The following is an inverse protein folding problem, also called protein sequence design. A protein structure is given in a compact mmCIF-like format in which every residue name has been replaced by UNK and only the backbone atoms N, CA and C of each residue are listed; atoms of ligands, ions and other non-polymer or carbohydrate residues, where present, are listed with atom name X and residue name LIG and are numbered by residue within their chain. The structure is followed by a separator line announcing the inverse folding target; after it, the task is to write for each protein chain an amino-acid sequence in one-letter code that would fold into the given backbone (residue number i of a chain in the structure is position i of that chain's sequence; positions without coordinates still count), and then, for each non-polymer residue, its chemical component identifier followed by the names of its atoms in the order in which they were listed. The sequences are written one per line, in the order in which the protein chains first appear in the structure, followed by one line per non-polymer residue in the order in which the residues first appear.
data_IF_874658716536
#
_entry.id   IF_874658716536
#
_cell.length_a   1.000
_cell.length_b   1.000
_cell.length_c   1.000
_cell.angle_alpha   90.00
_cell.angle_beta   90.00
_cell.angle_gamma   90.00
#
_symmetry.space_group_name_H-M   'P 1'
#
loop_
_entity.id
_entity.type
_entity.pdbx_description
1 polymer ?
#
# COMPACT_ATOMS: atom_id res chain seq x y z
N UNK A 1 19.78 -34.19 -36.99
CA UNK A 1 18.06 -34.47 -36.84
C UNK A 1 17.70 -32.97 -36.33
N UNK A 2 17.17 -32.42 -37.44
CA UNK A 2 15.81 -31.57 -37.35
C UNK A 2 16.59 -29.98 -36.71
N UNK A 3 17.33 -29.19 -37.80
CA UNK A 3 16.78 -28.45 -38.93
C UNK A 3 15.63 -27.40 -38.23
N UNK A 4 15.84 -26.31 -37.94
CA UNK A 4 15.12 -25.14 -37.33
C UNK A 4 14.49 -24.99 -38.73
N UNK A 5 13.42 -24.55 -39.22
CA UNK A 5 12.93 -24.35 -40.18
C UNK A 5 12.50 -22.61 -40.01
N UNK A 6 13.14 -22.12 -39.36
CA UNK A 6 12.50 -20.61 -39.89
C UNK A 6 12.43 -20.01 -41.50
N UNK A 7 11.49 -20.70 -41.78
CA UNK A 7 10.33 -19.82 -43.17
C UNK A 7 10.29 -18.68 -43.35
N UNK A 8 10.75 -17.96 -44.26
CA UNK A 8 11.02 -16.95 -44.43
C UNK A 8 9.01 -16.23 -45.04
N UNK A 9 9.87 -14.43 -44.62
CA UNK A 9 9.08 -13.59 -44.82
C UNK A 9 8.90 -12.55 -43.72
N UNK A 10 10.45 -12.08 -43.22
CA UNK A 10 10.02 -10.69 -43.20
C UNK A 10 11.27 -10.12 -43.76
N UNK A 11 11.33 -9.43 -45.36
CA UNK A 11 12.59 -9.07 -46.00
C UNK A 11 11.67 -7.59 -45.64
N UNK A 12 12.23 -6.63 -45.34
CA UNK A 12 11.40 -5.14 -45.77
C UNK A 12 10.28 -4.74 -45.33
N UNK A 13 9.95 -4.18 -44.12
CA UNK A 13 9.45 -3.29 -43.20
C UNK A 13 9.81 -2.06 -42.25
N UNK A 14 11.20 -1.65 -41.91
CA UNK A 14 11.72 -0.84 -40.97
C UNK A 14 12.27 0.06 -41.53
N UNK A 15 11.97 0.87 -42.64
CA UNK A 15 12.65 2.05 -43.08
C UNK A 15 11.27 3.24 -43.20
N UNK A 16 10.49 3.15 -42.06
CA UNK A 16 9.13 4.30 -42.38
C UNK A 16 9.49 4.31 -40.48
N UNK A 17 10.29 4.22 -39.91
CA UNK A 17 10.20 4.91 -38.20
C UNK A 17 11.31 6.04 -38.33
N UNK A 18 11.79 6.63 -39.33
CA UNK A 18 12.17 7.99 -39.62
C UNK A 18 11.29 8.94 -40.20
N UNK A 19 10.02 8.92 -39.67
CA UNK A 19 8.95 10.45 -40.03
C UNK A 19 8.48 10.32 -37.99
N UNK A 20 9.32 10.15 -37.09
CA UNK A 20 8.99 10.69 -35.94
C UNK A 20 8.86 12.47 -36.74
N UNK A 21 7.90 13.33 -36.33
CA UNK A 21 8.04 14.80 -36.18
C UNK A 21 9.04 15.28 -35.08
N UNK A 22 10.28 15.90 -35.64
CA UNK A 22 11.20 16.49 -35.00
C UNK A 22 10.01 17.62 -34.23
N UNK A 23 10.01 16.96 -32.63
CA UNK A 23 8.93 17.80 -31.86
C UNK A 23 9.46 19.44 -32.41
N UNK A 24 7.93 20.16 -32.58
CA UNK A 24 8.18 21.30 -32.32
C UNK A 24 8.62 21.81 -31.25
N UNK A 25 10.01 22.36 -30.40
CA UNK A 25 9.92 22.99 -29.51
C UNK A 25 8.88 24.01 -29.10
N UNK A 26 7.95 23.95 -28.82
CA UNK A 26 6.62 24.99 -28.84
C UNK A 26 7.51 26.26 -28.10
N UNK A 27 8.07 26.95 -28.62
CA UNK A 27 8.20 28.23 -27.55
C UNK A 27 7.68 28.28 -26.45
N UNK A 28 8.47 28.30 -25.04
CA UNK A 28 7.35 28.59 -23.93
C UNK A 28 7.24 30.09 -23.87
N UNK A 29 6.08 30.49 -23.29
CA UNK A 29 5.61 31.70 -22.91
C UNK A 29 6.33 32.48 -21.97
N UNK A 30 6.78 33.77 -21.95
CA UNK A 30 7.56 34.27 -21.34
C UNK A 30 7.33 34.34 -20.22
N UNK A 31 7.83 33.95 -19.12
CA UNK A 31 7.52 33.38 -18.06
C UNK A 31 7.34 35.08 -16.95
N UNK A 32 7.77 36.19 -17.42
CA UNK A 32 7.57 37.51 -16.80
C UNK A 32 6.37 38.64 -17.44
N UNK A 33 5.70 37.68 -19.06
CA UNK A 33 4.50 38.41 -19.15
C UNK A 33 3.70 37.86 -18.52
N UNK A 34 2.62 38.88 -17.95
CA UNK A 34 1.51 38.65 -16.91
C UNK A 34 0.24 38.16 -18.44
N UNK A 35 0.45 38.17 -19.30
CA UNK A 35 -0.96 38.12 -20.44
C UNK A 35 -0.50 36.72 -20.88
N UNK A 36 0.90 36.22 -20.84
CA UNK A 36 1.10 34.89 -21.54
C UNK A 36 -0.08 33.64 -21.13
N UNK A 37 -0.42 32.99 -22.16
CA UNK A 37 -1.23 31.86 -22.43
C UNK A 37 -0.60 30.95 -21.12
N UNK A 38 -1.38 30.60 -20.54
CA UNK A 38 -1.18 29.42 -19.65
C UNK A 38 -2.37 27.88 -19.94
N UNK A 39 -1.52 26.87 -19.67
CA UNK A 39 -2.56 25.87 -19.46
C UNK A 39 -2.97 25.80 -18.35
N UNK A 40 -4.69 25.48 -18.82
CA UNK A 40 -5.59 25.61 -17.78
C UNK A 40 -5.03 24.23 -16.80
N UNK A 41 -5.75 24.91 -15.44
CA UNK A 41 -5.22 24.18 -14.41
C UNK A 41 -6.31 22.97 -14.06
N UNK A 42 -6.12 21.95 -14.60
CA UNK A 42 -7.23 20.96 -14.40
C UNK A 42 -7.07 20.88 -12.56
N UNK A 43 -7.93 20.88 -11.41
CA UNK A 43 -7.98 21.01 -10.23
C UNK A 43 -8.55 19.43 -10.23
N UNK A 44 -7.68 18.35 -9.10
CA UNK A 44 -8.41 17.06 -9.30
C UNK A 44 -8.22 17.21 -7.22
N UNK A 45 -9.02 16.79 -6.62
CA UNK A 45 -8.99 16.95 -5.13
C UNK A 45 -8.06 15.40 -4.85
N UNK A 46 -7.09 15.51 -3.96
CA UNK A 46 -6.72 14.62 -3.29
C UNK A 46 -7.86 14.14 -2.28
N UNK A 47 -8.74 14.68 -1.87
CA UNK A 47 -10.17 13.77 -0.99
C UNK A 47 -11.21 13.40 -2.06
N UNK A 48 -10.89 13.54 -2.96
CA UNK A 48 -11.73 13.16 -4.09
C UNK A 48 -12.54 11.55 -4.22
N UNK A 49 -11.93 10.72 -3.37
CA UNK A 49 -11.84 9.14 -3.29
C UNK A 49 -11.63 9.05 -1.86
N UNK A 50 -11.73 9.43 -1.09
CA UNK A 50 -11.47 9.83 0.76
C UNK A 50 -12.56 8.89 1.25
N UNK A 51 -12.28 7.87 1.58
CA UNK A 51 -13.16 7.36 2.68
C UNK A 51 -13.00 7.58 4.27
N UNK A 52 -14.79 7.89 4.14
CA UNK A 52 -14.94 8.30 5.83
C UNK A 52 -13.86 7.15 6.55
N UNK A 53 -14.51 7.38 8.20
CA UNK A 53 -13.65 6.50 8.94
C UNK A 53 -14.93 5.50 8.90
N UNK A 54 -14.14 4.04 8.78
CA UNK A 54 -15.22 3.43 8.89
C UNK A 54 -15.38 2.27 10.36
N UNK A 55 -15.70 2.65 11.27
CA UNK A 55 -15.70 1.91 12.98
C UNK A 55 -15.67 0.12 12.54
N UNK A 56 -14.77 -0.09 12.94
CA UNK A 56 -14.87 -2.10 13.17
C UNK A 56 -15.72 -2.58 14.49
N UNK A 57 -16.76 -3.60 13.91
CA UNK A 57 -17.56 -4.00 14.75
C UNK A 57 -16.87 -3.96 16.72
N UNK A 58 -17.92 -3.92 17.09
CA UNK A 58 -17.59 -3.94 18.66
C UNK A 58 -17.37 -5.46 18.87
N UNK A 59 -15.94 -5.57 19.38
CA UNK A 59 -15.80 -7.25 19.73
C UNK A 59 -15.92 -7.44 21.31
N UNK A 60 -16.04 -8.51 22.15
CA UNK A 60 -15.41 -8.90 22.95
C UNK A 60 -13.96 -8.60 23.43
N UNK A 61 -13.47 -7.37 24.49
CA UNK A 61 -12.78 -7.51 25.09
C UNK A 61 -11.41 -8.04 25.39
N UNK A 62 -12.20 -9.09 25.85
CA UNK A 62 -11.54 -10.40 26.23
C UNK A 62 -10.82 -11.38 25.12
N UNK A 63 -11.93 -11.44 24.04
CA UNK A 63 -11.35 -12.38 22.45
C UNK A 63 -10.55 -11.78 21.85
N UNK A 64 -10.99 -10.30 21.92
CA UNK A 64 -9.78 -9.38 21.30
C UNK A 64 -7.98 -9.95 21.87
N UNK A 65 -8.70 -9.62 23.20
CA UNK A 65 -6.90 -9.56 23.75
C UNK A 65 -6.29 -11.04 23.82
N UNK A 66 -7.15 -12.23 23.98
CA UNK A 66 -6.67 -13.68 23.34
C UNK A 66 -6.27 -13.42 22.06
N UNK A 67 -7.02 -13.08 21.27
CA UNK A 67 -6.50 -13.15 19.97
C UNK A 67 -4.71 -12.51 19.70
N UNK A 68 -4.84 -11.81 20.15
CA UNK A 68 -2.96 -11.08 20.48
C UNK A 68 -2.24 -11.78 21.03
N UNK A 69 -2.93 -12.53 21.99
CA UNK A 69 -2.03 -13.34 22.62
C UNK A 69 -1.18 -14.59 21.80
N UNK A 70 -2.64 -15.13 21.05
CA UNK A 70 -1.98 -16.29 19.81
C UNK A 70 -0.86 -15.97 18.80
N UNK A 71 -1.09 -14.71 18.12
CA UNK A 71 -0.59 -14.48 17.83
C UNK A 71 1.46 -13.95 17.69
N UNK A 72 1.07 -13.86 19.28
CA UNK A 72 2.61 -13.78 20.13
C UNK A 72 2.73 -12.76 20.68
N UNK A 73 1.89 -12.26 21.19
CA UNK A 73 1.78 -10.61 21.91
C UNK A 73 2.11 -9.15 21.57
N UNK A 74 2.33 -8.54 22.27
CA UNK A 74 2.87 -7.32 21.85
C UNK A 74 4.28 -7.32 20.94
N UNK A 75 4.98 -8.07 21.68
CA UNK A 75 6.27 -8.52 20.92
C UNK A 75 6.51 -8.78 19.49
N UNK A 76 5.34 -9.51 18.94
CA UNK A 76 5.40 -9.74 17.62
C UNK A 76 5.58 -8.67 16.65
N UNK A 77 4.76 -7.30 16.97
CA UNK A 77 4.16 -6.21 16.10
C UNK A 77 5.80 -5.28 17.07
N UNK A 78 6.28 -5.40 17.32
CA UNK A 78 7.35 -4.52 18.10
C UNK A 78 9.26 -5.23 17.46
N UNK A 79 8.70 -6.29 16.37
CA UNK A 79 9.46 -7.28 15.45
C UNK A 79 10.98 -7.56 16.81
N UNK A 80 10.63 -7.62 18.34
CA UNK A 80 11.44 -8.67 19.09
C UNK A 80 11.70 -9.59 18.77
N UNK A 81 12.99 -10.17 19.33
CA UNK A 81 13.48 -11.79 19.05
C UNK A 81 12.57 -12.67 20.25
N UNK A 82 12.13 -13.73 20.00
CA UNK A 82 11.26 -14.37 20.82
C UNK A 82 12.21 -14.90 21.66
N UNK A 83 12.84 -14.69 22.99
CA UNK A 83 13.22 -15.09 23.78
C UNK A 83 12.19 -16.02 24.50
N UNK A 84 12.80 -17.41 24.71
CA UNK A 84 12.29 -18.66 24.98
C UNK A 84 11.49 -18.66 26.24
N UNK A 85 11.91 -17.35 27.08
CA UNK A 85 11.55 -17.28 28.49
C UNK A 85 10.59 -16.57 28.79
N UNK A 86 9.66 -16.70 27.82
CA UNK A 86 7.87 -16.22 28.50
C UNK A 86 7.50 -17.60 28.58
N UNK A 87 6.82 -17.75 30.23
CA UNK A 87 6.14 -18.63 30.29
C UNK A 87 5.19 -18.51 29.77
N UNK A 88 4.77 -19.34 28.72
CA UNK A 88 3.03 -19.58 28.51
C UNK A 88 2.30 -19.26 29.83
N UNK A 89 1.57 -18.51 29.69
CA UNK A 89 1.17 -17.73 31.21
C UNK A 89 0.80 -19.72 31.84
N UNK A 90 1.18 -19.94 32.44
CA UNK A 90 0.77 -20.98 33.40
C UNK A 90 -0.47 -20.69 34.19
N UNK A 91 -1.81 -20.79 33.61
CA UNK A 91 -2.89 -20.15 34.14
C UNK A 91 -3.24 -20.31 35.68
N UNK A 92 -2.04 -20.00 36.22
CA UNK A 92 -2.84 -19.89 37.71
C UNK A 92 -4.54 -18.40 37.78
N UNK A 93 -5.04 -19.53 37.89
CA UNK A 93 -6.24 -18.76 37.92
C UNK A 93 -6.07 -17.03 38.86
N UNK A 94 -6.55 -16.24 38.17
CA UNK A 94 -6.47 -14.98 38.50
C UNK A 94 -7.67 -14.70 39.37
N UNK A 95 -6.98 -15.04 40.77
CA UNK A 95 -7.48 -14.69 41.99
C UNK A 95 -8.20 -13.23 41.65
N UNK A 96 -9.49 -13.03 41.99
CA UNK A 96 -10.13 -11.89 41.85
C UNK A 96 -10.16 -10.97 43.13
N UNK A 97 -9.34 -9.99 43.19
CA UNK A 97 -8.97 -9.23 44.32
C UNK A 97 -10.43 -8.56 44.62
N UNK A 98 -11.26 -8.15 43.36
CA UNK A 98 -12.33 -7.35 44.16
C UNK A 98 -13.56 -7.82 43.72
N UNK A 99 -13.81 -9.52 44.03
CA UNK A 99 -14.71 -10.10 44.16
C UNK A 99 -15.36 -10.39 45.38
N UNK A 100 -14.78 -9.11 46.52
CA UNK A 100 -15.60 -8.75 48.00
C UNK A 100 -16.42 -7.70 48.28
N UNK A 101 -16.76 -6.82 46.89
CA UNK A 101 -16.94 -5.29 47.43
C UNK A 101 -18.60 -5.20 46.98
N UNK A 102 -19.18 -6.73 45.94
CA UNK A 102 -20.80 -6.38 45.86
C UNK A 102 -21.67 -7.03 46.59
N UNK A 103 -21.62 -5.95 47.73
CA UNK A 103 -23.46 -6.53 48.19
C UNK A 103 -24.24 -4.92 47.98
#
# INVERSE_FOLDING_TARGET
MIRFLFSGRQALGCLILLALPIGAWAQQPDPLDAEAATAALVYQSPLDDYRGFNAEPVQSWREANDRVGRIGGWQTYAQEPLTDDSPAAERAPAVNPHAGHGR
#
